data_IF_972980950649
#
_entry.id   IF_972980950649
#
_cell.length_a   1.000
_cell.length_b   1.000
_cell.length_c   1.000
_cell.angle_alpha   90.00
_cell.angle_beta   90.00
_cell.angle_gamma   90.00
#
_symmetry.space_group_name_H-M   'P 1'
#
loop_
_entity.id
_entity.type
_entity.pdbx_description
1 polymer ?
#
# COMPACT_ATOMS: atom_id res chain seq x y z
N UNK A 1 -32.07 39.42 69.22
CA UNK A 1 -30.78 38.48 69.01
C UNK A 1 -30.04 39.16 68.20
N UNK A 2 -28.60 39.04 67.90
CA UNK A 2 -27.82 39.77 66.92
C UNK A 2 -28.21 38.96 65.77
N UNK A 3 -27.66 39.23 65.02
CA UNK A 3 -26.32 38.65 64.29
C UNK A 3 -25.33 39.89 62.84
N UNK A 4 -24.57 40.38 63.50
CA UNK A 4 -23.28 40.43 62.57
C UNK A 4 -23.11 40.33 61.22
N UNK A 5 -21.84 40.60 61.14
CA UNK A 5 -21.80 42.08 59.62
C UNK A 5 -21.54 41.53 58.29
N UNK A 6 -21.32 42.64 58.09
CA UNK A 6 -20.78 42.30 56.49
C UNK A 6 -19.45 41.63 55.79
N UNK A 7 -19.46 40.84 54.84
CA UNK A 7 -17.71 40.53 55.11
C UNK A 7 -17.66 40.81 53.60
N UNK A 8 -16.57 41.28 53.09
CA UNK A 8 -16.32 42.53 51.77
C UNK A 8 -15.56 41.59 50.92
N UNK A 9 -16.02 40.73 49.64
CA UNK A 9 -15.47 40.61 48.54
C UNK A 9 -14.28 40.80 48.50
N UNK A 10 -13.28 40.02 48.67
CA UNK A 10 -11.80 40.01 47.73
C UNK A 10 -11.54 39.15 46.60
N UNK A 11 -11.55 39.06 45.39
CA UNK A 11 -11.08 38.62 44.19
C UNK A 11 -9.69 38.48 44.40
N UNK A 12 -9.68 37.07 44.67
CA UNK A 12 -7.98 36.13 44.96
C UNK A 12 -7.83 35.84 43.45
N UNK A 13 -6.99 36.84 42.33
CA UNK A 13 -6.83 36.51 41.25
C UNK A 13 -5.77 35.61 41.20
N UNK A 14 -6.21 34.04 41.36
CA UNK A 14 -5.62 32.59 40.38
C UNK A 14 -4.85 32.99 38.96
N UNK A 15 -3.86 33.37 39.10
CA UNK A 15 -2.70 33.48 38.53
C UNK A 15 -2.99 32.24 37.53
N UNK A 16 -3.28 32.83 36.03
CA UNK A 16 -3.30 31.80 34.82
C UNK A 16 -1.92 30.90 34.95
N UNK A 17 -2.13 29.82 35.09
CA UNK A 17 -0.68 28.53 35.00
C UNK A 17 -0.76 28.76 33.51
N UNK A 18 0.79 29.63 33.47
CA UNK A 18 1.15 29.87 31.90
C UNK A 18 1.39 28.38 31.74
N UNK A 19 1.34 28.04 30.09
CA UNK A 19 1.75 27.44 29.21
C UNK A 19 2.90 26.72 29.89
N UNK A 20 2.85 25.40 29.82
CA UNK A 20 3.72 24.67 29.88
C UNK A 20 4.98 24.65 28.71
N UNK A 21 5.94 25.34 28.33
CA UNK A 21 7.12 24.69 27.65
C UNK A 21 6.78 23.56 26.51
N UNK A 22 6.73 23.71 25.58
CA UNK A 22 6.47 22.39 24.87
C UNK A 22 8.42 22.19 24.20
N UNK A 23 7.88 21.12 25.44
CA UNK A 23 9.84 20.02 24.75
C UNK A 23 10.15 19.99 22.99
N UNK A 24 10.80 20.35 22.70
CA UNK A 24 11.02 20.72 21.03
C UNK A 24 11.29 19.16 20.17
N UNK A 25 10.57 17.88 21.43
CA UNK A 25 11.21 16.48 20.49
C UNK A 25 9.79 16.07 21.09
N UNK A 26 8.82 16.29 20.83
CA UNK A 26 7.31 15.41 21.06
C UNK A 26 6.83 15.92 19.57
N UNK A 27 6.65 14.80 18.83
CA UNK A 27 5.80 14.78 17.63
C UNK A 27 4.53 16.00 17.84
N UNK A 28 3.96 17.01 16.88
CA UNK A 28 3.15 17.56 17.46
C UNK A 28 1.94 17.00 16.95
N UNK A 29 1.30 17.19 18.23
CA UNK A 29 -0.62 16.63 17.94
C UNK A 29 -1.34 16.63 16.59
N UNK A 30 -1.57 15.83 16.19
CA UNK A 30 -2.31 14.99 16.89
C UNK A 30 -1.25 13.23 16.70
N UNK A 31 0.19 13.08 16.71
CA UNK A 31 0.93 12.22 16.33
C UNK A 31 1.47 11.83 17.58
N UNK A 32 2.12 10.85 17.93
CA UNK A 32 2.51 10.90 19.39
C UNK A 32 3.92 9.18 19.08
N UNK A 33 4.99 9.24 20.05
CA UNK A 33 5.97 8.42 19.66
C UNK A 33 5.10 7.06 19.90
N UNK A 34 5.48 6.41 18.67
CA UNK A 34 5.47 4.37 18.76
C UNK A 34 5.85 3.86 20.28
N UNK A 35 5.34 2.82 20.65
CA UNK A 35 5.73 2.08 22.06
C UNK A 35 7.04 1.49 21.36
N UNK A 36 8.27 1.75 22.42
CA UNK A 36 9.80 1.21 22.19
C UNK A 36 9.75 -0.38 21.65
N UNK A 37 8.35 -0.98 22.42
CA UNK A 37 8.35 -2.60 21.34
C UNK A 37 8.02 -2.71 20.36
N UNK A 38 7.85 -1.51 19.52
CA UNK A 38 7.54 -1.64 17.76
C UNK A 38 8.66 -1.46 17.46
N UNK A 39 10.27 -0.81 17.92
CA UNK A 39 11.31 -0.40 17.18
C UNK A 39 11.64 -1.49 16.06
N UNK A 40 11.86 -2.83 16.85
CA UNK A 40 12.35 -4.14 15.83
C UNK A 40 11.56 -4.16 15.00
N UNK A 41 10.29 -3.66 14.54
CA UNK A 41 9.56 -3.77 13.33
C UNK A 41 9.70 -2.45 12.58
N UNK A 42 9.55 -1.10 12.93
CA UNK A 42 10.09 -0.10 13.00
C UNK A 42 11.24 0.66 11.81
N UNK A 43 12.61 0.14 12.06
CA UNK A 43 13.51 0.06 12.02
C UNK A 43 13.89 -0.92 10.49
N UNK A 44 13.18 -1.61 9.69
CA UNK A 44 12.95 -2.67 8.68
C UNK A 44 11.79 -1.87 7.93
N UNK A 45 11.39 -0.75 8.08
CA UNK A 45 10.54 -0.09 7.28
C UNK A 45 10.95 1.20 6.98
N UNK A 46 10.76 1.12 5.41
CA UNK A 46 11.23 2.56 4.65
C UNK A 46 10.44 3.73 5.33
N UNK A 47 11.45 4.83 6.06
CA UNK A 47 10.83 6.24 6.46
C UNK A 47 9.89 6.87 5.27
N UNK A 48 10.25 6.53 4.07
CA UNK A 48 9.54 7.48 2.98
C UNK A 48 8.10 7.09 2.72
N UNK A 49 7.35 6.50 3.21
CA UNK A 49 6.29 5.78 3.13
C UNK A 49 5.52 5.67 4.69
N UNK A 50 3.95 6.11 4.29
CA UNK A 50 2.96 5.99 5.25
C UNK A 50 2.61 4.39 5.55
N UNK A 51 2.46 3.96 6.75
CA UNK A 51 1.91 2.49 6.90
C UNK A 51 0.54 2.30 7.94
N UNK A 52 -0.25 1.80 7.46
CA UNK A 52 -1.19 0.96 8.42
C UNK A 52 -1.03 -0.28 8.51
N UNK A 53 -0.88 -0.44 10.23
CA UNK A 53 -1.05 -1.67 10.80
C UNK A 53 -2.22 -2.30 11.31
N UNK A 54 -2.92 -3.36 11.06
CA UNK A 54 -4.04 -3.63 11.68
C UNK A 54 -4.22 -5.25 12.01
N UNK A 55 -5.00 -5.73 12.53
CA UNK A 55 -5.46 -7.25 12.34
C UNK A 55 -6.33 -8.03 11.88
N UNK A 56 -6.40 -8.78 10.90
CA UNK A 56 -7.27 -9.60 9.71
C UNK A 56 -8.13 -10.24 10.97
N UNK A 57 -9.10 -10.15 11.53
CA UNK A 57 -9.98 -11.73 11.73
C UNK A 57 -10.48 -12.77 10.70
N UNK A 58 -10.81 -12.53 9.75
CA UNK A 58 -11.52 -13.11 8.52
C UNK A 58 -10.98 -14.63 9.19
N UNK A 59 -12.03 -15.87 8.69
CA UNK A 59 -11.88 -16.80 8.66
C UNK A 59 -10.99 -17.66 7.79
N UNK A 60 -9.86 -18.45 8.19
CA UNK A 60 -8.20 -18.82 7.31
C UNK A 60 -8.78 -19.53 5.86
N UNK A 61 -10.25 -20.15 5.97
CA UNK A 61 -11.00 -20.52 4.89
C UNK A 61 -11.07 -20.03 3.68
N UNK A 62 -11.58 -18.82 4.37
CA UNK A 62 -12.19 -17.94 3.60
C UNK A 62 -10.86 -17.12 2.62
N UNK A 63 -10.42 -16.88 3.80
CA UNK A 63 -8.44 -16.54 3.01
C UNK A 63 -7.88 -17.40 2.06
N UNK A 64 -8.23 -18.47 2.20
CA UNK A 64 -7.72 -19.61 1.13
C UNK A 64 -8.18 -19.27 -0.35
N UNK A 65 -9.47 -19.35 -0.30
CA UNK A 65 -10.43 -19.12 -1.41
C UNK A 65 -10.61 -18.32 -2.16
N UNK A 66 -10.06 -17.02 -1.19
CA UNK A 66 -9.58 -15.38 -1.98
C UNK A 66 -8.45 -15.74 -2.41
N UNK A 67 -7.63 -15.72 -1.90
CA UNK A 67 -6.46 -16.55 -2.47
C UNK A 67 -6.10 -17.37 -3.73
N UNK A 68 -6.70 -18.46 -3.85
CA UNK A 68 -7.09 -19.22 -4.89
C UNK A 68 -7.07 -18.69 -6.09
N UNK A 69 -8.27 -17.79 -5.74
CA UNK A 69 -8.46 -16.76 -7.29
C UNK A 69 -7.62 -16.63 -8.05
N UNK A 70 -6.48 -15.34 -7.76
CA UNK A 70 -5.48 -15.24 -8.15
C UNK A 70 -4.46 -16.00 -8.64
N UNK A 71 -4.09 -16.97 -7.76
CA UNK A 71 -3.26 -18.16 -7.89
C UNK A 71 -3.43 -18.61 -9.53
N UNK A 72 -4.82 -19.22 -9.53
CA UNK A 72 -5.46 -19.94 -10.67
C UNK A 72 -5.16 -19.08 -12.10
N UNK A 73 -5.18 -17.87 -11.65
CA UNK A 73 -5.19 -17.09 -12.86
C UNK A 73 -4.08 -16.59 -13.29
N UNK A 74 -2.95 -16.77 -12.56
CA UNK A 74 -1.92 -16.37 -12.93
C UNK A 74 -1.11 -17.98 -13.77
N UNK A 75 -1.39 -18.89 -12.98
CA UNK A 75 -1.12 -20.03 -13.54
C UNK A 75 -1.68 -20.31 -14.78
N UNK A 76 -2.96 -20.07 -14.80
CA UNK A 76 -3.38 -20.08 -16.27
C UNK A 76 -2.54 -19.26 -17.40
N UNK A 77 -2.93 -17.60 -17.30
CA UNK A 77 -1.39 -16.40 -17.82
C UNK A 77 -0.19 -17.54 -18.67
N UNK A 78 0.59 -17.89 -17.07
CA UNK A 78 1.57 -18.58 -17.47
C UNK A 78 1.60 -19.75 -18.75
N UNK A 79 0.33 -20.75 -18.24
CA UNK A 79 0.27 -21.73 -19.07
C UNK A 79 0.16 -21.47 -20.33
N UNK A 80 -0.90 -19.80 -20.84
CA UNK A 80 -1.27 -19.85 -21.79
C UNK A 80 -0.12 -19.16 -22.72
N UNK A 81 0.57 -18.29 -22.08
CA UNK A 81 2.22 -17.79 -22.87
C UNK A 81 2.92 -18.77 -23.12
N UNK A 82 3.57 -19.91 -21.87
CA UNK A 82 4.43 -21.30 -22.48
C UNK A 82 3.60 -21.98 -23.85
N UNK A 83 2.11 -22.12 -23.80
CA UNK A 83 1.38 -22.65 -24.68
C UNK A 83 1.94 -21.21 -25.91
N UNK A 84 1.61 -20.63 -25.92
CA UNK A 84 2.33 -19.14 -27.11
C UNK A 84 3.19 -19.54 -27.14
N UNK A 85 4.67 -19.45 -26.39
CA UNK A 85 5.52 -19.66 -27.03
C UNK A 85 6.07 -20.65 -27.79
N UNK A 86 5.74 -22.06 -27.24
CA UNK A 86 5.52 -23.52 -27.79
C UNK A 86 5.47 -23.38 -29.40
N UNK A 87 4.18 -22.43 -30.00
CA UNK A 87 3.94 -22.22 -31.05
C UNK A 87 4.64 -21.87 -31.95
N UNK A 88 5.13 -20.47 -31.29
CA UNK A 88 5.60 -19.37 -31.90
C UNK A 88 6.95 -19.69 -31.85
N UNK A 89 7.68 -20.11 -31.08
CA UNK A 89 9.08 -20.29 -31.46
C UNK A 89 9.76 -20.84 -32.02
N UNK A 90 8.94 -22.08 -32.73
CA UNK A 90 9.79 -22.82 -34.15
C UNK A 90 9.43 -22.05 -35.25
N UNK A 91 8.62 -20.66 -35.40
CA UNK A 91 8.21 -19.91 -36.39
C UNK A 91 9.58 -18.82 -36.16
N UNK A 92 10.15 -18.36 -34.96
CA UNK A 92 10.91 -17.59 -34.68
C UNK A 92 12.55 -18.43 -35.10
N UNK A 93 13.00 -19.53 -34.75
CA UNK A 93 13.43 -20.30 -35.13
C UNK A 93 13.70 -20.13 -36.87
N UNK A 94 12.96 -20.33 -37.44
CA UNK A 94 12.79 -20.42 -39.16
C UNK A 94 13.59 -19.31 -39.65
N UNK A 95 12.81 -17.97 -38.97
CA UNK A 95 13.48 -16.78 -39.11
C UNK A 95 15.02 -16.49 -39.22
N UNK A 96 15.15 -17.12 -37.72
CA UNK A 96 16.76 -17.43 -37.67
C UNK A 96 17.48 -17.92 -38.38
N UNK A 97 16.76 -18.79 -38.67
CA UNK A 97 17.97 -19.84 -39.73
C UNK A 97 17.97 -19.54 -41.14
N UNK A 98 16.89 -18.88 -41.83
CA UNK A 98 16.42 -17.99 -42.96
C UNK A 98 17.91 -16.72 -42.99
N UNK A 99 17.99 -15.83 -41.84
CA UNK A 99 18.98 -15.27 -41.85
C UNK A 99 20.56 -15.29 -41.84
N UNK A 100 20.13 -16.81 -41.42
CA UNK A 100 21.54 -17.56 -41.08
C UNK A 100 21.71 -18.31 -42.39
N UNK A 101 21.38 -17.98 -43.93
CA UNK A 101 21.49 -17.99 -45.17
C UNK A 101 21.14 -19.63 -45.48
N UNK A 102 20.40 -20.41 -44.07
CA UNK A 102 19.28 -21.78 -44.54
C UNK A 102 18.47 -21.37 -45.36
N UNK A 103 17.64 -21.56 -46.96
CA UNK A 103 16.61 -21.26 -47.27
C UNK A 103 15.63 -21.93 -46.55
N UNK A 104 14.28 -21.40 -46.38
CA UNK A 104 13.41 -22.02 -46.00
C UNK A 104 11.87 -21.50 -46.22
N UNK A 105 10.66 -21.58 -45.69
CA UNK A 105 9.39 -21.30 -45.99
C UNK A 105 8.99 -19.88 -45.63
N UNK A 106 9.95 -19.22 -44.53
CA UNK A 106 10.40 -17.83 -44.24
C UNK A 106 11.60 -17.38 -45.21
N UNK A 107 12.07 -17.63 -45.94
CA UNK A 107 13.35 -16.80 -46.84
C UNK A 107 12.05 -16.33 -47.92
N UNK A 108 12.55 -14.47 -47.65
CA UNK A 108 11.80 -13.82 -49.25
C UNK A 108 12.56 -13.61 -50.24
N UNK A 109 12.18 -14.99 -51.33
CA UNK A 109 12.98 -14.58 -52.66
C UNK A 109 12.37 -13.04 -53.63
N UNK A 110 12.66 -11.83 -53.11
CA UNK A 110 12.41 -10.62 -53.75
C UNK A 110 12.45 -10.93 -55.41
N UNK A 111 12.92 -11.87 -56.12
CA UNK A 111 13.47 -12.18 -57.60
C UNK A 111 11.79 -12.66 -58.19
N UNK A 112 11.49 -13.83 -57.32
CA UNK A 112 10.06 -14.29 -56.97
C UNK A 112 8.93 -13.91 -57.14
N UNK A 113 8.67 -13.40 -56.00
CA UNK A 113 7.43 -12.75 -54.99
C UNK A 113 7.01 -11.49 -55.53
N UNK A 114 5.85 -11.45 -55.98
CA UNK A 114 5.58 -9.56 -55.93
C UNK A 114 5.31 -8.76 -54.91
N UNK A 115 5.70 -7.54 -55.25
CA UNK A 115 5.94 -6.52 -54.02
C UNK A 115 4.70 -6.45 -53.20
N UNK A 116 3.31 -6.97 -54.02
CA UNK A 116 2.11 -6.99 -52.51
C UNK A 116 2.21 -7.96 -51.47
N UNK A 117 2.82 -8.95 -52.14
CA UNK A 117 2.71 -10.61 -51.81
C UNK A 117 3.61 -10.16 -50.39
N UNK A 118 5.65 -9.29 -50.61
CA UNK A 118 6.39 -9.82 -49.90
C UNK A 118 6.07 -8.14 -49.08
N UNK A 119 5.09 -7.22 -48.95
CA UNK A 119 4.62 -6.27 -48.09
C UNK A 119 3.27 -7.10 -47.39
N UNK A 120 2.78 -8.04 -47.84
CA UNK A 120 1.67 -8.83 -47.06
C UNK A 120 2.48 -9.66 -45.94
N UNK A 121 3.01 -10.55 -46.13
CA UNK A 121 4.08 -11.57 -45.15
C UNK A 121 4.89 -10.95 -44.26
N UNK A 122 5.49 -9.76 -44.54
CA UNK A 122 6.41 -9.02 -43.60
C UNK A 122 5.27 -8.43 -42.93
N UNK A 123 4.21 -7.77 -42.80
CA UNK A 123 3.29 -6.88 -42.25
C UNK A 123 2.42 -8.13 -41.28
N UNK A 124 2.16 -9.29 -41.50
CA UNK A 124 1.91 -10.39 -41.08
C UNK A 124 3.11 -10.62 -40.02
N UNK A 125 4.23 -10.66 -40.16
CA UNK A 125 5.33 -11.10 -39.38
C UNK A 125 5.47 -10.08 -38.25
N UNK A 126 5.12 -8.80 -38.77
CA UNK A 126 5.30 -7.44 -37.73
C UNK A 126 4.51 -7.70 -36.85
N UNK A 127 2.94 -8.00 -37.48
CA UNK A 127 1.97 -8.17 -36.56
C UNK A 127 2.35 -9.02 -35.28
N UNK A 128 2.72 -10.56 -35.56
CA UNK A 128 2.92 -12.04 -34.99
C UNK A 128 4.15 -11.01 -33.66
N UNK A 129 5.03 -10.40 -34.42
CA UNK A 129 6.29 -10.04 -33.55
C UNK A 129 5.79 -8.69 -32.20
N UNK A 130 4.66 -7.78 -32.68
CA UNK A 130 3.95 -6.52 -31.88
C UNK A 130 3.40 -7.77 -31.15
N UNK A 131 2.31 -8.48 -31.01
CA UNK A 131 1.22 -9.49 -30.64
C UNK A 131 2.62 -9.75 -28.67
N UNK A 132 3.50 -10.41 -29.37
CA UNK A 132 4.27 -11.50 -28.53
C UNK A 132 5.08 -10.60 -27.47
N UNK A 133 5.39 -9.12 -27.95
CA UNK A 133 5.72 -8.06 -27.44
C UNK A 133 4.82 -7.26 -26.38
N UNK A 134 3.64 -6.99 -26.71
CA UNK A 134 2.49 -6.08 -25.71
C UNK A 134 2.28 -7.32 -25.03
N UNK A 135 2.08 -8.64 -25.25
CA UNK A 135 1.86 -9.96 -24.27
C UNK A 135 3.43 -10.04 -22.98
N UNK A 136 4.39 -9.55 -23.79
CA UNK A 136 5.64 -9.61 -22.87
C UNK A 136 5.93 -8.34 -22.15
N UNK A 137 4.84 -7.07 -22.52
CA UNK A 137 5.49 -6.25 -21.64
C UNK A 137 4.45 -6.24 -20.83
N UNK A 138 3.02 -6.26 -21.21
CA UNK A 138 1.96 -6.19 -20.28
C UNK A 138 1.17 -7.38 -19.31
N UNK A 139 1.44 -8.42 -19.80
CA UNK A 139 0.63 -9.85 -19.39
C UNK A 139 1.66 -10.32 -18.40
N UNK A 140 2.81 -10.36 -19.00
CA UNK A 140 4.39 -11.02 -17.88
C UNK A 140 4.31 -10.43 -16.74
N UNK A 141 4.48 -8.91 -16.39
CA UNK A 141 4.59 -8.41 -15.34
C UNK A 141 3.77 -9.42 -13.83
N UNK A 142 2.54 -9.19 -14.47
CA UNK A 142 1.53 -9.69 -13.62
C UNK A 142 1.80 -11.08 -12.72
N UNK A 143 2.04 -12.10 -13.87
CA UNK A 143 2.65 -13.53 -12.96
C UNK A 143 3.78 -13.20 -12.29
N UNK A 144 5.17 -12.40 -12.83
CA UNK A 144 6.31 -12.40 -12.52
C UNK A 144 6.19 -11.81 -11.14
N UNK A 145 5.04 -10.67 -11.17
CA UNK A 145 5.41 -9.90 -9.79
C UNK A 145 4.32 -10.59 -8.65
N UNK A 146 3.41 -11.49 -9.29
CA UNK A 146 2.89 -11.94 -7.90
C UNK A 146 3.75 -13.49 -7.45
N UNK A 147 4.33 -13.62 -8.13
CA UNK A 147 5.46 -15.20 -8.26
C UNK A 147 6.48 -14.68 -7.93
N UNK A 148 7.04 -13.62 -8.41
CA UNK A 148 8.95 -12.91 -7.78
C UNK A 148 9.02 -11.71 -7.85
N UNK A 149 8.18 -11.38 -7.34
CA UNK A 149 8.13 -9.37 -6.98
C UNK A 149 9.36 -9.44 -5.81
N UNK A 150 9.95 -8.62 -5.95
CA UNK A 150 10.89 -8.43 -4.90
C UNK A 150 10.88 -7.50 -4.33
N UNK A 151 10.39 -6.35 -4.78
CA UNK A 151 9.84 -4.37 -3.78
C UNK A 151 9.52 -4.17 -2.87
N UNK A 152 8.43 -4.79 -2.82
CA UNK A 152 7.96 -5.15 -1.83
C UNK A 152 7.51 -6.46 -1.27
N UNK A 153 7.86 -7.41 -1.21
CA UNK A 153 7.92 -8.83 -1.63
C UNK A 153 7.13 -9.32 -2.67
N UNK A 154 6.39 -10.48 -2.50
CA UNK A 154 4.72 -11.08 -3.53
C UNK A 154 4.25 -11.54 -2.57
N UNK A 155 3.08 -11.89 -3.00
CA UNK A 155 1.66 -12.66 -2.03
C UNK A 155 2.08 -14.15 -2.44
N UNK A 156 2.67 -14.90 -2.86
CA UNK A 156 3.60 -16.14 -2.64
C UNK A 156 4.17 -16.51 -1.63
N UNK A 157 4.86 -15.56 -1.39
CA UNK A 157 6.46 -15.57 -0.39
C UNK A 157 5.76 -15.03 1.21
N UNK A 158 4.80 -14.23 0.90
CA UNK A 158 3.59 -13.90 1.96
C UNK A 158 2.79 -15.50 3.12
N UNK A 159 2.23 -15.91 1.93
CA UNK A 159 1.78 -17.39 2.19
C UNK A 159 2.12 -18.40 2.73
N UNK A 160 3.91 -18.47 1.79
CA UNK A 160 5.25 -19.30 2.02
C UNK A 160 5.24 -18.89 3.50
N UNK A 161 5.88 -17.77 4.23
CA UNK A 161 6.34 -17.43 5.25
C UNK A 161 5.11 -17.24 6.26
N UNK A 162 3.98 -16.87 6.19
CA UNK A 162 2.91 -16.74 7.23
C UNK A 162 1.98 -18.25 7.11
N UNK A 163 1.69 -18.66 6.12
CA UNK A 163 0.23 -19.56 5.81
C UNK A 163 -0.71 -18.50 6.02
N UNK A 164 -2.22 -19.54 6.54
CA UNK A 164 -3.45 -18.73 6.83
C UNK A 164 -3.79 -19.16 7.68
N UNK A 165 -3.74 -17.70 8.86
CA UNK A 165 -3.98 -18.11 9.84
C UNK A 165 -5.63 -17.64 9.96
N UNK A 166 -5.86 -17.18 11.71
CA UNK A 166 -7.35 -16.99 11.73
C UNK A 166 -6.98 -15.14 12.26
N UNK A 167 -5.78 -15.13 12.72
CA UNK A 167 -5.56 -13.66 12.85
C UNK A 167 -4.03 -13.59 12.70
N UNK A 168 -4.54 -12.54 11.39
CA UNK A 168 -3.29 -11.98 10.48
C UNK A 168 -2.84 -11.20 10.69
N UNK A 169 -1.67 -10.29 10.63
CA UNK A 169 -1.18 -8.82 10.77
C UNK A 169 -1.21 -8.51 9.05
N UNK A 170 -1.76 -7.70 8.65
CA UNK A 170 -1.87 -6.82 7.45
C UNK A 170 -1.23 -5.49 7.63
N UNK A 171 0.05 -5.32 6.99
CA UNK A 171 0.61 -4.37 6.88
C UNK A 171 0.30 -3.76 5.40
N UNK A 172 -0.15 -2.23 5.60
CA UNK A 172 -0.74 -1.31 4.00
C UNK A 172 0.61 -0.33 4.28
N UNK A 173 0.57 -0.17 2.50
CA UNK A 173 1.85 1.07 2.65
C UNK A 173 1.02 2.18 1.68
N UNK A 174 1.21 3.35 1.43
CA UNK A 174 1.11 4.52 0.94
C UNK A 174 1.76 3.89 -0.41
N UNK A 175 1.49 4.47 -1.67
CA UNK A 175 1.73 4.38 -3.01
C UNK A 175 2.56 5.69 -3.60
N UNK A 176 1.75 6.50 -4.16
CA UNK A 176 2.38 7.46 -4.93
C UNK A 176 1.63 8.44 -4.49
N UNK A 177 0.60 8.60 -3.78
CA UNK A 177 0.06 9.83 -3.32
C UNK A 177 0.63 10.61 -2.09
N UNK A 178 1.80 9.92 -1.16
CA UNK A 178 2.32 10.32 0.02
C UNK A 178 3.85 11.58 -0.53
N UNK A 179 4.06 11.02 -1.71
CA UNK A 179 5.17 11.73 -2.57
C UNK A 179 4.63 13.23 -2.73
N UNK A 180 2.93 12.91 -2.90
CA UNK A 180 2.47 14.78 -3.86
C UNK A 180 2.11 15.49 -2.96
N UNK A 181 2.35 14.82 -1.74
CA UNK A 181 1.31 15.77 0.00
C UNK A 181 2.55 16.55 0.38
N UNK A 182 4.20 16.09 -0.04
CA UNK A 182 5.15 16.89 0.76
C UNK A 182 5.05 17.06 2.20
N UNK A 183 5.63 17.86 2.81
CA UNK A 183 6.23 17.64 4.07
C UNK A 183 4.72 18.62 5.09
N UNK A 184 3.72 17.84 5.08
CA UNK A 184 2.61 17.70 5.92
C UNK A 184 2.71 18.24 7.14
N UNK A 185 3.95 17.75 7.59
CA UNK A 185 3.91 18.98 9.31
C UNK A 185 4.42 20.39 9.69
N UNK A 186 4.52 20.57 8.49
CA UNK A 186 4.89 21.97 8.23
C UNK A 186 3.45 22.80 8.38
N UNK A 187 2.96 24.28 9.02
CA UNK A 187 1.96 24.81 8.93
C UNK A 187 1.37 25.35 8.02
N UNK A 188 2.02 25.54 6.91
CA UNK A 188 1.47 26.16 5.51
C UNK A 188 0.56 25.80 4.90
N UNK A 189 0.91 23.33 4.96
CA UNK A 189 0.48 22.77 3.99
C UNK A 189 -0.82 21.89 4.80
N UNK A 190 -1.86 23.02 4.55
CA UNK A 190 -3.41 22.37 4.98
C UNK A 190 -3.92 21.24 3.97
N UNK A 191 -3.53 21.89 2.86
CA UNK A 191 -3.95 20.56 1.47
C UNK A 191 -3.24 19.09 1.84
N UNK A 192 -2.04 19.16 1.81
CA UNK A 192 -1.53 17.65 2.24
C UNK A 192 -2.30 17.32 3.67
N UNK A 193 -2.19 17.63 4.90
CA UNK A 193 -2.86 17.15 5.89
C UNK A 193 -4.39 16.67 5.78
N UNK A 194 -5.03 17.89 4.68
CA UNK A 194 -6.13 17.06 4.41
C UNK A 194 -6.29 15.84 3.73
N UNK A 195 -5.48 15.63 3.10
CA UNK A 195 -5.37 14.62 1.83
C UNK A 195 -4.82 13.33 2.54
N UNK A 196 -3.68 13.28 3.28
CA UNK A 196 -3.69 12.27 4.33
C UNK A 196 -4.57 12.00 5.10
N UNK A 197 -5.18 12.26 6.01
CA UNK A 197 -6.54 12.98 6.91
C UNK A 197 -7.40 12.01 6.02
N UNK A 198 -7.73 12.18 5.04
CA UNK A 198 -9.04 11.61 4.00
C UNK A 198 -9.11 10.27 3.49
N UNK A 199 -7.74 10.35 3.04
CA UNK A 199 -6.89 8.93 2.35
C UNK A 199 -7.10 7.97 3.78
N UNK A 200 -6.40 8.13 5.13
CA UNK A 200 -6.24 7.29 6.25
C UNK A 200 -7.63 6.87 6.59
N UNK A 201 -8.36 8.08 7.03
CA UNK A 201 -9.58 7.83 7.21
C UNK A 201 -10.75 6.46 6.60
N UNK A 202 -10.73 6.63 5.21
CA UNK A 202 -10.90 5.48 4.20
C UNK A 202 -10.74 4.53 4.84
N UNK A 203 -9.16 4.35 4.69
CA UNK A 203 -8.20 2.97 4.94
C UNK A 203 -8.93 2.29 6.06
N UNK A 204 -8.95 3.31 7.44
CA UNK A 204 -9.14 2.89 8.61
C UNK A 204 -10.84 2.64 9.18
N UNK A 205 -11.88 2.70 7.92
CA UNK A 205 -13.07 2.64 8.06
C UNK A 205 -13.30 0.92 9.00
N UNK A 206 -14.04 1.05 10.36
CA UNK A 206 -14.71 -0.65 10.65
C UNK A 206 -14.79 -1.24 9.62
N UNK A 207 -16.01 -0.46 9.01
CA UNK A 207 -17.06 -1.26 8.18
C UNK A 207 -16.36 -1.49 7.20
N UNK A 208 -15.20 -0.89 6.33
CA UNK A 208 -14.38 -1.21 5.11
C UNK A 208 -13.67 -2.43 5.64
N UNK A 209 -12.85 -2.07 6.95
CA UNK A 209 -12.13 -3.76 7.40
C UNK A 209 -12.42 -4.96 7.76
N UNK A 210 -14.18 -4.43 8.42
CA UNK A 210 -14.94 -5.79 8.22
C UNK A 210 -14.99 -6.93 7.25
N UNK A 211 -15.27 -5.56 6.32
CA UNK A 211 -16.27 -6.55 4.89
C UNK A 211 -14.93 -7.45 3.65
N UNK A 212 -13.69 -6.44 4.31
CA UNK A 212 -12.92 -6.85 3.05
C UNK A 212 -11.40 -7.80 3.80
N UNK A 213 -10.81 -8.97 3.71
CA UNK A 213 -9.65 -9.35 3.81
C UNK A 213 -8.50 -8.64 3.70
N UNK A 214 -7.92 -8.41 4.56
CA UNK A 214 -6.35 -7.74 4.15
C UNK A 214 -5.50 -8.10 3.01
N UNK A 215 -5.89 -8.71 1.96
CA UNK A 215 -5.78 -9.22 0.93
C UNK A 215 -6.09 -8.25 -0.68
N UNK A 216 -7.70 -8.40 -0.17
CA UNK A 216 -8.72 -6.75 -1.00
C UNK A 216 -8.55 -6.06 -0.79
N UNK A 217 -7.64 -5.70 0.37
CA UNK A 217 -7.71 -4.25 0.52
C UNK A 217 -6.68 -3.31 -0.13
N UNK A 218 -6.07 -3.86 -1.11
CA UNK A 218 -5.75 -3.42 -2.33
C UNK A 218 -5.94 -2.40 -3.16
N UNK A 219 -5.75 -1.13 -3.17
CA UNK A 219 -6.41 -0.31 -3.73
C UNK A 219 -5.52 0.66 -4.70
N UNK A 220 -5.86 2.13 -5.12
CA UNK A 220 -5.03 2.63 -6.08
C UNK A 220 -4.15 3.46 -5.08
N UNK A 221 -4.92 3.95 -3.73
CA UNK A 221 -3.98 4.44 -2.48
C UNK A 221 -2.90 3.74 -1.31
N UNK A 222 -3.49 2.41 -1.37
CA UNK A 222 -2.76 1.94 -0.92
C UNK A 222 -2.31 0.44 -0.95
N UNK A 223 -0.93 -0.03 -1.10
CA UNK A 223 -0.72 -1.52 -1.72
C UNK A 223 -0.60 -2.35 0.15
N UNK A 224 -0.03 -3.69 -0.33
CA UNK A 224 0.17 -4.39 0.96
C UNK A 224 1.78 -4.54 1.09
N UNK A 225 2.61 -4.57 1.83
CA UNK A 225 3.90 -4.47 2.05
C UNK A 225 4.20 -5.94 2.61
N UNK A 226 4.24 -7.14 1.41
CA UNK A 226 4.04 -8.71 2.06
C UNK A 226 5.28 -9.01 2.82
N UNK A 227 6.30 -7.63 2.83
CA UNK A 227 7.44 -8.72 3.60
C UNK A 227 7.95 -7.86 4.86
N UNK A 228 7.22 -6.73 5.23
CA UNK A 228 6.87 -6.10 6.50
C UNK A 228 5.73 -7.13 7.27
N UNK A 229 4.77 -7.37 6.32
CA UNK A 229 3.78 -8.63 6.86
C UNK A 229 4.15 -9.63 7.48
N UNK A 230 5.10 -10.69 6.81
CA UNK A 230 6.26 -11.65 6.83
C UNK A 230 6.98 -11.65 8.30
N UNK A 231 7.80 -10.07 8.27
CA UNK A 231 8.40 -9.84 9.24
C UNK A 231 7.81 -9.59 10.56
N UNK A 232 6.71 -8.89 10.76
CA UNK A 232 5.77 -8.33 11.82
C UNK A 232 5.68 -10.05 12.43
N UNK A 233 4.62 -10.48 11.70
CA UNK A 233 4.62 -12.01 12.03
C UNK A 233 5.36 -12.83 12.71
N UNK A 234 6.83 -13.14 11.90
CA UNK A 234 7.95 -13.58 12.22
C UNK A 234 8.44 -13.01 14.09
N UNK A 235 8.40 -11.30 14.15
CA UNK A 235 8.61 -11.15 15.62
C UNK A 235 7.04 -11.47 16.08
N UNK A 236 6.20 -11.60 15.84
CA UNK A 236 5.37 -12.74 17.02
C UNK A 236 5.24 -13.60 17.59
N UNK A 237 5.54 -14.39 16.20
CA UNK A 237 6.09 -15.56 16.40
C UNK A 237 7.14 -16.31 17.55
N UNK A 238 8.50 -15.27 17.59
CA UNK A 238 9.65 -15.37 18.25
C UNK A 238 9.12 -14.52 19.81
N UNK A 239 7.71 -14.37 19.64
CA UNK A 239 7.28 -13.66 21.11
C UNK A 239 8.24 -12.60 21.35
N UNK A 240 8.64 -11.65 20.14
CA UNK A 240 9.49 -10.71 21.08
C UNK A 240 8.44 -9.28 21.15
N UNK A 241 7.11 -9.90 20.66
CA UNK A 241 5.87 -8.86 20.00
C UNK A 241 4.41 -9.11 20.52
N UNK A 242 3.71 -8.85 21.07
CA UNK A 242 2.32 -9.29 20.66
C UNK A 242 1.21 -8.95 19.86
N UNK A 243 0.21 -9.95 19.37
CA UNK A 243 -0.53 -9.52 18.51
C UNK A 243 -1.35 -8.01 18.90
N UNK A 244 -1.42 -8.11 19.91
CA UNK A 244 -2.32 -6.76 20.37
C UNK A 244 -1.64 -5.47 19.56
N UNK A 245 0.11 -5.37 19.73
CA UNK A 245 0.89 -4.41 19.41
C UNK A 245 0.33 -4.10 18.32
N UNK A 246 -0.36 -4.45 16.93
CA UNK A 246 -0.82 -4.29 15.63
C UNK A 246 -1.90 -4.05 15.74
N UNK A 247 -2.69 -4.22 16.75
CA UNK A 247 -3.71 -3.26 16.84
C UNK A 247 -3.79 -2.14 15.79
N UNK A 248 -5.28 -1.71 15.11
CA UNK A 248 -5.32 -0.65 14.44
C UNK A 248 -4.49 0.57 14.47
N UNK A 249 -3.08 1.08 13.45
CA UNK A 249 -1.95 1.85 14.00
C UNK A 249 -1.73 2.31 12.85
N UNK A 250 -1.53 4.00 12.30
CA UNK A 250 -0.98 4.09 11.26
C UNK A 250 0.01 4.94 11.71
N UNK A 251 1.63 4.87 10.78
CA UNK A 251 2.77 5.05 11.29
C UNK A 251 3.32 6.06 10.17
N UNK A 252 4.20 7.10 10.35
CA UNK A 252 4.83 7.59 9.51
C UNK A 252 6.20 7.81 9.87
N UNK A 253 7.07 7.53 9.16
CA UNK A 253 8.34 8.12 9.35
C UNK A 253 8.76 9.35 8.70
N UNK A 254 9.17 10.14 9.81
CA UNK A 254 9.39 11.84 10.24
C UNK A 254 10.70 12.16 9.78
N UNK A 255 11.57 12.16 8.55
CA UNK A 255 12.74 12.55 8.19
C UNK A 255 13.29 13.67 9.47
N UNK A 256 12.34 14.43 10.00
CA UNK A 256 12.97 15.61 10.78
C UNK A 256 13.46 15.50 12.64
N UNK A 257 12.47 14.19 12.44
CA UNK A 257 12.89 14.03 14.07
C UNK A 257 13.36 12.57 14.29
N UNK A 258 14.32 11.73 12.68
CA UNK A 258 15.21 10.85 12.93
C UNK A 258 14.57 9.81 13.91
N UNK A 259 13.15 9.61 13.57
CA UNK A 259 11.98 8.56 14.34
C UNK A 259 10.61 8.76 13.50
N UNK A 260 9.93 7.57 14.28
CA UNK A 260 8.92 7.19 13.88
C UNK A 260 7.32 7.38 14.66
N UNK A 261 6.28 8.12 13.81
CA UNK A 261 5.77 8.96 14.99
C UNK A 261 3.73 8.16 14.24
N UNK A 262 3.42 8.04 15.63
CA UNK A 262 2.17 7.29 15.49
C UNK A 262 1.00 7.78 15.82
N UNK A 263 -0.09 7.93 14.87
CA UNK A 263 -1.28 8.47 14.76
C UNK A 263 -2.05 7.97 15.73
N UNK A 264 -2.49 9.08 17.09
CA UNK A 264 -3.85 8.37 17.66
C UNK A 264 -5.34 8.09 17.26
N UNK A 265 -5.84 6.88 17.09
CA UNK A 265 -7.00 7.05 15.98
C UNK A 265 -8.34 8.18 17.33
N UNK A 266 -7.81 7.97 18.53
CA UNK A 266 -9.27 9.18 19.24
C UNK A 266 -8.81 10.59 18.72
N UNK A 267 -7.52 10.90 18.47
CA UNK A 267 -7.56 12.48 17.45
C UNK A 267 -8.26 12.13 16.08
N UNK A 268 -8.28 11.53 15.50
CA UNK A 268 -9.34 11.33 14.18
C UNK A 268 -10.55 11.02 14.82
N UNK A 269 -11.39 10.51 15.65
CA UNK A 269 -12.85 11.15 15.72
C UNK A 269 -12.77 12.57 16.49
N UNK A 270 -12.03 13.59 17.20
CA UNK A 270 -11.89 14.58 17.98
C UNK A 270 -12.29 15.49 16.56
N UNK A 271 -10.93 15.39 15.51
CA UNK A 271 -10.85 15.97 14.26
C UNK A 271 -12.33 16.16 13.70
N UNK A 272 -13.05 14.73 13.90
CA UNK A 272 -14.02 14.31 13.07
C UNK A 272 -15.30 15.75 13.19
N UNK A 273 -15.04 15.50 14.84
CA UNK A 273 -16.28 16.79 15.72
C UNK A 273 -16.16 18.13 14.81
N UNK A 274 -14.88 18.51 15.45
CA UNK A 274 -14.23 19.80 14.74
C UNK A 274 -14.43 20.27 13.64
N UNK A 275 -14.05 19.16 12.30
CA UNK A 275 -14.54 19.61 10.89
C UNK A 275 -16.01 19.66 10.76
N UNK A 276 -16.72 18.35 11.25
CA UNK A 276 -18.24 18.25 10.77
C UNK A 276 -18.89 19.68 11.62
N UNK A 277 -18.66 20.00 12.73
CA UNK A 277 -18.76 21.58 13.32
C UNK A 277 -18.33 22.78 11.91
N UNK A 278 -17.57 22.93 12.07
CA UNK A 278 -17.11 23.92 10.58
C UNK A 278 -17.58 23.51 9.89
N UNK A 279 -17.92 22.67 9.28
CA UNK A 279 -18.69 22.47 7.82
C UNK A 279 -20.06 22.67 7.91
N UNK A 280 -20.91 22.76 9.26
CA UNK A 280 -22.55 22.71 9.15
C UNK A 280 -21.73 24.73 9.59
N UNK A 281 -21.08 24.99 10.29
CA UNK A 281 -21.12 26.53 10.03
C UNK A 281 -20.91 27.14 8.96
N UNK A 282 -20.06 26.86 8.07
CA UNK A 282 -19.99 27.23 6.70
C UNK A 282 -21.69 26.70 5.97
N UNK A 283 -22.29 26.24 6.01
CA UNK A 283 -23.08 25.59 5.11
C UNK A 283 -25.09 26.45 5.56
N UNK A 284 -25.07 27.41 6.84
CA UNK A 284 -25.14 28.22 7.83
C UNK A 284 -24.86 29.43 7.11
N UNK A 285 -24.07 29.83 6.44
CA UNK A 285 -23.73 31.40 6.36
C UNK A 285 -24.00 31.58 5.04
N UNK A 286 -24.24 30.68 4.22
CA UNK A 286 -24.68 30.61 2.47
C UNK A 286 -26.40 30.68 3.34
#
# INVERSE_FOLDING_TARGET
>A
MPPKPKSKRTFKTTSATRSSTITSDEPPAPFTRPPPKLEPFLEKLSKYHIYIAHIDKHPADFKKKIFLVPVLMNVAIIAGLAWRASIVFPFYMKICFSMMGKYNETTIDTHKIPLNDTGYEIFRRASIFMIDLLLYIFVWPWPRDFFLGRTIGNPVSWRIGVGFREREIIVRRSRRWDQTIGDFLKEDNETGKELMSSNVRRAIDPLWMSQKTGYLMLNKEWDLDWKAMVQATKLVDKKTMDLQDFKTTVLHGTPLMDGWSKLKLLSIRIVRKSWEGRRLQLSRMN
#
